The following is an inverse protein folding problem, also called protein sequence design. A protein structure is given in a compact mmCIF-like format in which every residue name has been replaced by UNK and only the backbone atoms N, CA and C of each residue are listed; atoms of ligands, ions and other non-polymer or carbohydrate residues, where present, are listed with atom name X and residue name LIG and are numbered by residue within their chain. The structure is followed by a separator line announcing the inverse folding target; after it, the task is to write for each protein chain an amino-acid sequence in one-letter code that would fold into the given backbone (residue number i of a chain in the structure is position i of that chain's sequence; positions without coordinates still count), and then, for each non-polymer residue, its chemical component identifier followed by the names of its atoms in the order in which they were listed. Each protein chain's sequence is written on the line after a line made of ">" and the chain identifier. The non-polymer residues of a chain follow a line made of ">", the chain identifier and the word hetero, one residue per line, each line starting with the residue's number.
data_IF_614786119515
#
_entry.id   IF_614786119515
#
_cell.length_a   1.000
_cell.length_b   1.000
_cell.length_c   1.000
_cell.angle_alpha   90.00
_cell.angle_beta   90.00
_cell.angle_gamma   90.00
#
_symmetry.space_group_name_H-M   'P 1'
#
loop_
_entity.id
_entity.type
_entity.pdbx_description
1 polymer ?
#
# COMPACT_ATOMS: atom_id res chain seq x y z
N UNK A 1 -19.09 -16.42 -2.22
CA UNK A 1 -17.46 -16.04 -2.55
C UNK A 1 -17.84 -15.38 -1.26
N UNK A 2 -16.89 -15.37 0.04
CA UNK A 2 -16.74 -14.32 0.91
C UNK A 2 -15.69 -13.63 1.04
N UNK A 3 -15.80 -12.25 0.73
CA UNK A 3 -14.96 -11.04 0.55
C UNK A 3 -14.23 -10.85 1.58
N UNK A 4 -13.38 -11.50 1.61
CA UNK A 4 -12.74 -11.32 2.68
C UNK A 4 -12.16 -9.49 2.90
N UNK A 5 -12.85 -8.75 3.49
CA UNK A 5 -12.77 -7.21 3.68
C UNK A 5 -11.37 -7.03 4.23
N UNK A 6 -10.44 -6.34 4.09
CA UNK A 6 -9.19 -6.38 4.84
C UNK A 6 -9.50 -5.19 6.30
N UNK A 7 -9.47 -5.90 7.48
CA UNK A 7 -9.19 -5.68 8.33
C UNK A 7 -7.96 -4.09 8.20
N UNK A 8 -8.40 -2.84 7.99
CA UNK A 8 -7.40 -1.78 8.02
C UNK A 8 -6.97 -1.59 9.52
N UNK A 9 -7.44 -1.90 10.48
CA UNK A 9 -7.02 -1.79 11.93
C UNK A 9 -5.71 -3.24 12.52
N UNK A 10 -6.06 -4.53 11.55
CA UNK A 10 -4.99 -5.40 11.83
C UNK A 10 -3.48 -5.33 10.74
N UNK A 11 -4.03 -4.58 9.47
CA UNK A 11 -3.22 -4.19 8.42
C UNK A 11 -2.21 -3.21 9.47
N UNK A 12 -2.81 -2.39 9.63
CA UNK A 12 -1.91 -0.56 10.42
C UNK A 12 -0.79 -1.51 11.20
N UNK A 13 -1.54 -2.43 12.25
CA UNK A 13 -0.61 -3.32 13.17
C UNK A 13 0.60 -3.93 13.04
N UNK A 14 0.27 -4.70 11.60
CA UNK A 14 0.87 -5.77 11.18
C UNK A 14 2.02 -4.60 10.52
N UNK A 15 1.84 -3.41 9.68
CA UNK A 15 2.98 -2.97 9.27
C UNK A 15 3.90 -2.09 10.45
N UNK A 16 3.22 -1.44 11.55
CA UNK A 16 4.00 -0.73 12.32
C UNK A 16 4.98 -1.93 13.71
N UNK A 17 4.14 -3.16 13.15
CA UNK A 17 4.97 -3.95 13.53
C UNK A 17 6.37 -4.53 13.05
N UNK A 18 6.39 -4.98 12.08
CA UNK A 18 7.44 -4.86 11.02
C UNK A 18 8.33 -3.43 10.55
N UNK A 19 7.60 -2.29 10.46
CA UNK A 19 8.62 -1.27 9.96
C UNK A 19 8.93 -0.14 11.29
N UNK A 20 8.21 -0.66 12.33
CA UNK A 20 8.85 0.52 13.17
C UNK A 20 7.68 1.73 13.20
N UNK A 21 7.27 1.91 11.82
CA UNK A 21 6.80 3.42 11.54
C UNK A 21 5.11 3.48 12.56
N UNK A 22 5.23 4.54 13.07
CA UNK A 22 3.71 4.90 13.22
C UNK A 22 2.68 5.03 12.58
N UNK A 23 1.58 4.84 12.82
CA UNK A 23 0.10 4.24 12.99
C UNK A 23 -0.56 5.42 11.62
N UNK A 24 -0.19 6.80 12.03
CA UNK A 24 -0.23 7.81 11.19
C UNK A 24 0.26 7.92 9.61
N UNK A 25 1.63 7.87 9.89
CA UNK A 25 2.24 7.70 8.54
C UNK A 25 1.92 6.72 8.23
N UNK A 26 1.76 5.32 8.40
CA UNK A 26 1.68 4.33 7.60
C UNK A 26 0.17 4.64 6.95
N UNK A 27 -0.98 5.03 7.86
CA UNK A 27 -2.30 5.41 7.31
C UNK A 27 -2.63 6.12 6.18
N UNK A 28 -1.63 7.42 6.14
CA UNK A 28 -1.05 7.93 5.13
C UNK A 28 -0.63 7.35 4.20
N UNK A 29 0.22 7.16 4.26
CA UNK A 29 1.15 5.99 2.42
C UNK A 29 0.13 4.86 2.23
N UNK A 30 -0.68 4.55 2.68
CA UNK A 30 -1.79 3.35 2.49
C UNK A 30 -2.95 4.09 1.76
N UNK A 31 -2.86 5.59 1.94
CA UNK A 31 -4.34 6.49 1.21
C UNK A 31 -3.58 7.11 -0.07
N UNK A 32 -2.46 7.24 0.26
CA UNK A 32 -1.83 7.80 -0.93
C UNK A 32 -1.40 6.47 -2.39
N UNK A 33 -1.40 5.17 -1.55
CA UNK A 33 -0.64 3.84 -2.69
C UNK A 33 -2.37 3.88 -2.85
N UNK A 34 -3.23 3.64 -2.42
CA UNK A 34 -4.81 3.21 -2.80
C UNK A 34 -5.05 3.92 -3.43
N UNK A 35 -4.95 5.57 -3.66
CA UNK A 35 -5.48 6.68 -4.75
C UNK A 35 -4.90 6.41 -6.01
N UNK A 36 -3.47 6.02 -5.73
CA UNK A 36 -2.27 5.89 -6.73
C UNK A 36 -3.25 4.81 -7.73
N UNK A 37 -3.41 3.68 -7.12
CA UNK A 37 -4.15 2.36 -7.83
C UNK A 37 -5.64 2.50 -8.50
N UNK A 38 -6.25 3.57 -7.80
CA UNK A 38 -8.00 3.77 -8.43
C UNK A 38 -7.96 4.38 -9.62
N UNK A 39 -6.23 5.46 -9.76
CA UNK A 39 -6.40 6.29 -10.80
C UNK A 39 -5.75 5.39 -11.79
N UNK A 40 -5.26 4.74 -11.98
CA UNK A 40 -3.74 3.34 -12.80
C UNK A 40 -5.39 2.41 -12.96
N UNK A 41 -6.06 1.97 -12.43
CA UNK A 41 -7.26 1.07 -12.69
C UNK A 41 -8.68 2.10 -13.51
N UNK A 42 -8.56 3.23 -13.40
CA UNK A 42 -9.68 4.02 -14.05
C UNK A 42 -8.81 4.20 -15.45
N UNK A 43 -7.26 4.48 -15.28
CA UNK A 43 -6.78 4.49 -16.91
C UNK A 43 -6.82 3.06 -17.71
N UNK A 44 -6.92 2.13 -17.74
CA UNK A 44 -6.51 0.89 -18.09
C UNK A 44 -7.60 0.13 -18.03
N UNK A 45 -8.24 -0.72 -19.18
CA UNK A 45 -8.83 -1.35 -19.03
C UNK A 45 -8.32 -3.04 -19.51
N UNK A 46 -7.91 -3.62 -18.20
CA UNK A 46 -7.23 -4.63 -17.78
C UNK A 46 -6.35 -4.86 -16.98
N UNK A 47 -5.21 -5.87 -16.21
CA UNK A 47 -4.55 -5.95 -15.43
C UNK A 47 -3.87 -5.06 -15.42
N UNK A 48 -3.71 -4.30 -13.84
CA UNK A 48 -2.77 -2.99 -14.24
C UNK A 48 -1.65 -3.37 -13.18
N UNK A 49 -0.77 -3.77 -14.17
CA UNK A 49 0.58 -3.92 -13.61
C UNK A 49 1.05 -2.71 -12.92
N UNK A 50 1.50 -2.45 -12.33
CA UNK A 50 1.90 -1.52 -11.26
C UNK A 50 2.98 -2.11 -9.97
N UNK A 51 4.68 -1.51 -10.44
CA UNK A 51 5.55 -1.82 -9.86
C UNK A 51 5.05 -1.28 -8.60
N UNK A 52 5.55 -1.64 -7.66
CA UNK A 52 5.96 -1.19 -6.10
C UNK A 52 6.79 0.23 -6.09
N UNK A 53 7.74 0.56 -7.31
CA UNK A 53 9.13 1.99 -7.32
C UNK A 53 8.20 2.80 -7.34
N UNK A 54 6.83 2.97 -8.80
CA UNK A 54 5.81 3.83 -8.98
C UNK A 54 5.06 4.40 -8.33
N UNK A 55 4.39 3.10 -6.86
CA UNK A 55 3.96 4.02 -5.97
C UNK A 55 4.95 4.44 -4.76
N UNK A 56 6.16 4.14 -4.16
CA UNK A 56 6.74 4.49 -3.48
C UNK A 56 7.08 6.31 -4.42
N UNK A 57 7.68 6.50 -5.32
CA UNK A 57 8.10 7.66 -6.62
C UNK A 57 6.65 8.52 -6.10
N UNK A 58 5.09 8.22 -6.35
CA UNK A 58 4.33 8.59 -6.50
C UNK A 58 4.36 9.29 -4.82
N UNK A 59 4.02 8.67 -4.14
CA UNK A 59 3.60 8.67 -2.48
C UNK A 59 5.07 9.58 -1.84
N UNK A 60 6.18 9.57 -2.39
CA UNK A 60 7.51 10.47 -1.81
C UNK A 60 7.26 11.88 -2.99
N UNK A 61 6.18 11.96 -3.56
CA UNK A 61 6.07 13.39 -4.19
C UNK A 61 4.56 13.85 -3.40
N UNK A 62 4.24 13.68 -2.41
CA UNK A 62 2.83 14.09 -1.61
C UNK A 62 3.77 14.85 -0.41
N UNK A 63 3.16 16.38 -0.17
CA UNK A 63 3.85 17.14 0.99
C UNK A 63 3.71 16.62 2.18
N UNK A 64 2.79 16.16 2.44
CA UNK A 64 2.38 15.34 3.50
C UNK A 64 2.88 14.45 3.88
N UNK A 65 3.95 13.79 3.19
CA UNK A 65 4.58 12.18 3.70
C UNK A 65 6.16 12.71 3.91
N UNK A 66 6.77 13.02 5.49
CA UNK A 66 7.92 13.44 5.80
C UNK A 66 8.49 12.05 6.23
N UNK A 67 8.41 10.59 5.54
CA UNK A 67 9.30 10.41 5.71
C UNK A 67 10.45 9.90 4.77
N UNK A 68 11.24 8.67 4.92
CA UNK A 68 12.28 8.59 3.60
C UNK A 68 11.20 7.52 2.83
N UNK A 69 12.55 7.52 1.65
CA UNK A 69 11.47 6.52 0.50
C UNK A 69 11.95 4.90 1.11
N UNK A 70 12.89 4.81 1.42
CA UNK A 70 13.29 3.33 2.42
C UNK A 70 12.63 3.15 3.40
N UNK A 71 11.20 3.99 4.29
CA UNK A 71 10.35 4.01 5.05
C UNK A 71 9.31 3.95 4.34
N UNK A 72 8.89 4.47 3.05
CA UNK A 72 7.60 4.33 2.26
C UNK A 72 7.62 3.09 1.57
N UNK A 73 8.84 2.57 0.84
CA UNK A 73 9.03 1.13 0.05
C UNK A 73 8.64 0.29 1.36
N UNK A 74 9.61 0.07 2.68
CA UNK A 74 9.44 -0.74 3.97
C UNK A 74 8.07 -1.25 3.69
N UNK A 75 7.29 -0.02 4.83
CA UNK A 75 5.16 -0.06 4.43
C UNK A 75 4.68 -0.74 3.37
N UNK A 76 4.95 -0.68 2.36
CA UNK A 76 4.51 -0.83 1.11
C UNK A 76 4.66 -2.18 0.29
N UNK A 77 5.85 -2.77 0.89
CA UNK A 77 6.28 -4.11 1.07
C UNK A 77 5.55 -5.27 2.20
N UNK A 78 5.35 -4.28 3.18
CA UNK A 78 4.77 -5.36 4.67
C UNK A 78 3.01 -4.83 4.34
N UNK A 79 2.87 -4.22 3.32
CA UNK A 79 1.03 -3.94 3.09
C UNK A 79 1.40 -5.11 1.93
N UNK A 80 2.18 -5.62 1.44
CA UNK A 80 1.39 -6.59 -0.33
C UNK A 80 1.78 -8.18 0.65
N UNK A 81 3.09 -8.13 1.59
CA UNK A 81 3.08 -9.08 2.22
C UNK A 81 1.86 -9.79 3.29
N UNK A 82 1.28 -9.00 3.82
CA UNK A 82 -0.09 -9.24 4.45
C UNK A 82 -1.24 -9.33 3.33
N UNK A 83 -1.07 -8.66 2.25
CA UNK A 83 -2.06 -8.95 1.32
C UNK A 83 -2.28 -10.24 0.69
N UNK A 84 -0.94 -10.81 0.21
CA UNK A 84 -0.51 -11.97 -0.22
C UNK A 84 -0.65 -13.08 0.94
N UNK A 85 -0.42 -12.82 2.21
CA UNK A 85 -0.57 -14.14 3.35
C UNK A 85 -2.40 -14.38 3.51
N UNK A 86 -3.01 -13.25 3.09
CA UNK A 86 -4.45 -13.12 3.13
C UNK A 86 -4.73 -13.84 2.03
N UNK A 87 -4.36 -13.72 0.80
CA UNK A 87 -4.94 -14.40 0.09
C UNK A 87 -5.61 -13.27 -0.94
N UNK A 88 -5.12 -12.08 -0.54
CA UNK A 88 -5.95 -10.98 -1.45
C UNK A 88 -5.19 -10.27 -2.55
N UNK A 89 -3.69 -11.05 -2.89
CA UNK A 89 -2.84 -10.58 -3.68
C UNK A 89 -3.40 -10.06 -5.24
N UNK A 90 -5.02 -10.50 -5.20
CA UNK A 90 -5.42 -9.90 -6.87
C UNK A 90 -5.30 -7.91 -7.03
N UNK A 91 -4.50 -7.62 -6.47
CA UNK A 91 -4.46 -6.36 -6.65
C UNK A 91 -2.88 -5.64 -7.49
N UNK A 92 -1.95 -6.83 -7.58
CA UNK A 92 -0.91 -6.87 -7.96
C UNK A 92 -0.50 -8.25 -9.06
N UNK A 93 -1.37 -8.33 -10.25
CA UNK A 93 -1.39 -9.35 -11.39
C UNK A 93 -1.21 -8.52 -12.71
#
# INVERSE_FOLDING_TARGET
>A
MGGQQVNEQELVRYIAGKTKADEKSIGLVLRHAAAFMERAQAGRKGEVDVDIDDIVDYVMTRKDVRLSELAVESILEAEMDYLMDKGLAGYID
#
